data_IF_412062682427
#
_entry.id   IF_412062682427
#
_cell.length_a   1.000
_cell.length_b   1.000
_cell.length_c   1.000
_cell.angle_alpha   90.00
_cell.angle_beta   90.00
_cell.angle_gamma   90.00
#
_symmetry.space_group_name_H-M   'P 1'
#
loop_
_entity.id
_entity.type
_entity.pdbx_description
1 polymer ?
#
# COMPACT_ATOMS: atom_id res chain seq x y z
N UNK A 1 -21.12 56.82 -1.54
CA UNK A 1 -20.37 56.60 -0.63
C UNK A 1 -20.82 55.17 -0.50
N UNK A 2 -22.08 54.57 -1.20
CA UNK A 2 -22.37 53.07 -1.17
C UNK A 2 -21.32 52.58 -2.04
N UNK A 3 -20.67 52.90 -3.41
CA UNK A 3 -20.02 52.29 -4.61
C UNK A 3 -18.64 52.30 -3.71
N UNK A 4 -18.36 53.51 -2.72
CA UNK A 4 -17.05 52.92 -2.03
C UNK A 4 -16.97 51.49 -1.28
N UNK A 5 -18.21 51.51 -0.83
CA UNK A 5 -18.34 50.40 0.08
C UNK A 5 -18.32 49.11 -0.43
N UNK A 6 -19.45 49.23 -1.44
CA UNK A 6 -19.52 47.93 -2.34
C UNK A 6 -18.15 47.51 -3.26
N UNK A 7 -17.64 48.53 -3.44
CA UNK A 7 -15.58 48.18 -3.94
C UNK A 7 -15.05 47.64 -2.74
N UNK A 8 -14.74 48.31 -1.63
CA UNK A 8 -14.11 47.92 -0.54
C UNK A 8 -14.46 46.41 -0.36
N UNK A 9 -15.88 45.80 0.00
CA UNK A 9 -16.42 44.72 0.21
C UNK A 9 -15.97 43.76 -0.37
N UNK A 10 -16.34 43.96 -1.93
CA UNK A 10 -16.12 42.90 -3.06
C UNK A 10 -14.51 42.52 -3.39
N UNK A 11 -13.80 43.87 -3.40
CA UNK A 11 -12.36 43.57 -3.54
C UNK A 11 -11.62 43.55 -2.59
N UNK A 12 -11.71 43.53 -1.59
CA UNK A 12 -10.67 44.34 -0.60
C UNK A 12 -10.70 42.60 0.55
N UNK A 13 -11.83 42.76 0.75
CA UNK A 13 -12.23 41.94 1.63
C UNK A 13 -12.37 40.25 0.94
N UNK A 14 -12.97 40.14 0.24
CA UNK A 14 -12.95 38.86 -0.50
C UNK A 14 -11.51 38.86 -0.99
N UNK A 15 -10.54 39.46 -1.17
CA UNK A 15 -8.95 39.18 -1.24
C UNK A 15 -7.86 39.01 -0.19
N UNK A 16 -8.53 39.23 0.70
CA UNK A 16 -7.86 39.12 2.02
C UNK A 16 -8.98 37.83 2.95
N UNK A 17 -9.73 37.32 2.44
CA UNK A 17 -10.86 36.14 2.43
C UNK A 17 -10.05 35.17 1.96
N UNK A 18 -10.08 34.95 0.51
CA UNK A 18 -9.11 34.07 -0.42
C UNK A 18 -7.53 33.92 -0.07
N UNK A 19 -7.09 35.15 0.46
CA UNK A 19 -5.74 34.61 1.09
C UNK A 19 -5.49 34.20 1.94
N UNK A 20 -6.35 34.31 3.18
CA UNK A 20 -6.43 33.79 4.48
C UNK A 20 -6.67 31.84 4.11
N UNK A 21 -7.71 31.68 2.93
CA UNK A 21 -8.06 30.40 2.74
C UNK A 21 -6.76 29.49 1.91
N UNK A 22 -6.08 30.20 1.39
CA UNK A 22 -4.98 29.73 0.94
C UNK A 22 -3.49 29.55 1.65
N UNK A 23 -3.83 30.46 2.66
CA UNK A 23 -2.85 30.28 3.84
C UNK A 23 -3.01 28.98 4.43
N UNK A 24 -4.28 28.71 4.77
CA UNK A 24 -4.29 27.47 5.16
C UNK A 24 -4.47 26.15 4.49
N UNK A 25 -4.67 26.74 3.06
CA UNK A 25 -4.51 25.50 2.20
C UNK A 25 -2.96 24.72 2.21
N UNK A 26 -2.16 25.95 2.62
CA UNK A 26 -0.41 25.66 1.95
C UNK A 26 -0.10 25.17 3.17
N UNK A 27 -1.07 25.49 4.46
CA UNK A 27 -0.23 24.57 5.96
C UNK A 27 -1.08 23.46 5.91
N UNK A 28 -2.42 23.04 5.54
CA UNK A 28 -2.59 21.65 5.15
C UNK A 28 -2.16 20.28 4.63
N UNK A 29 -1.69 21.34 3.51
CA UNK A 29 -0.39 20.80 2.41
C UNK A 29 0.74 20.22 3.10
N UNK A 30 0.85 21.03 3.95
CA UNK A 30 2.34 20.93 4.68
C UNK A 30 3.24 22.08 3.75
N UNK A 31 2.87 22.68 2.73
CA UNK A 31 4.02 22.92 1.70
C UNK A 31 3.79 24.32 1.87
N UNK A 32 4.85 25.05 1.68
CA UNK A 32 5.03 26.66 1.31
C UNK A 32 5.12 27.05 0.21
N UNK A 33 4.25 28.27 0.01
CA UNK A 33 3.41 28.67 -0.87
C UNK A 33 4.07 29.66 -1.69
N UNK A 34 4.89 30.65 -2.77
CA UNK A 34 5.80 31.69 -2.73
C UNK A 34 4.61 33.03 -2.55
N UNK A 35 5.21 33.97 -1.74
CA UNK A 35 3.78 35.39 -1.32
C UNK A 35 3.01 35.72 -2.33
N UNK A 36 3.72 36.40 -4.01
CA UNK A 36 3.18 36.51 -5.07
C UNK A 36 1.72 35.34 -5.36
N UNK A 37 1.75 34.18 -5.15
CA UNK A 37 0.98 33.29 -5.52
C UNK A 37 -0.15 33.79 -4.79
N UNK A 38 -0.68 33.76 -3.65
CA UNK A 38 -1.40 34.31 -2.45
C UNK A 38 -2.17 35.68 -3.32
N UNK A 39 -1.15 36.68 -3.19
CA UNK A 39 -2.47 37.77 -4.37
C UNK A 39 -2.88 37.54 -5.66
N UNK A 40 -2.05 37.18 -6.60
CA UNK A 40 -2.57 36.47 -7.95
C UNK A 40 -3.30 35.79 -7.66
N UNK A 41 -3.54 34.73 -7.29
CA UNK A 41 -5.13 34.11 -6.83
C UNK A 41 -6.16 34.39 -6.29
N UNK A 42 -5.52 35.62 -5.31
CA UNK A 42 -6.92 35.81 -4.97
C UNK A 42 -7.44 36.73 -5.26
N UNK A 43 -6.45 37.93 -6.50
CA UNK A 43 -7.26 38.90 -7.66
C UNK A 43 -8.07 38.00 -8.46
N UNK A 44 -7.55 36.65 -9.25
CA UNK A 44 -8.33 35.88 -9.74
C UNK A 44 -9.53 35.33 -9.30
N UNK A 45 -9.62 34.81 -7.96
CA UNK A 45 -11.08 34.76 -7.59
C UNK A 45 -11.78 35.87 -7.33
N UNK A 46 -11.33 37.05 -7.16
CA UNK A 46 -12.19 38.27 -6.86
C UNK A 46 -12.86 38.80 -8.17
N UNK A 47 -12.34 38.39 -9.11
CA UNK A 47 -12.38 38.82 -10.36
C UNK A 47 -13.66 37.71 -11.06
N UNK A 48 -13.38 36.26 -10.76
CA UNK A 48 -14.71 35.42 -11.26
C UNK A 48 -15.37 35.50 -10.67
N UNK A 49 -15.59 35.91 -8.83
CA UNK A 49 -17.09 36.44 -8.41
C UNK A 49 -17.88 37.58 -8.93
N UNK A 50 -17.04 38.40 -9.44
CA UNK A 50 -17.70 39.42 -9.97
C UNK A 50 -18.77 38.71 -11.60
N UNK A 51 -18.69 37.61 -11.97
CA UNK A 51 -19.34 36.91 -13.38
C UNK A 51 -20.09 35.68 -12.60
N UNK A 52 -19.72 34.88 -11.37
CA UNK A 52 -19.84 34.19 -10.80
C UNK A 52 -20.36 34.07 -9.64
N UNK A 53 -21.36 34.75 -8.81
CA UNK A 53 -21.27 35.13 -7.46
C UNK A 53 -21.14 33.65 -6.80
N UNK A 54 -20.14 33.92 -5.64
CA UNK A 54 -19.61 32.86 -4.49
C UNK A 54 -21.01 32.27 -3.95
N UNK A 55 -21.98 33.42 -3.56
CA UNK A 55 -23.48 33.07 -2.75
C UNK A 55 -23.51 31.51 -3.67
N UNK A 56 -23.57 31.42 -4.80
CA UNK A 56 -24.49 30.31 -5.65
C UNK A 56 -23.57 28.81 -5.50
N UNK A 57 -24.40 27.88 -5.70
CA UNK A 57 -23.88 26.82 -5.86
C UNK A 57 -22.78 26.24 -7.16
N UNK A 58 -22.87 27.37 -7.94
CA UNK A 58 -22.00 26.84 -9.25
C UNK A 58 -21.37 28.28 -9.02
N UNK A 59 -20.67 29.27 -8.21
CA UNK A 59 -19.84 29.61 -7.74
C UNK A 59 -18.42 29.06 -7.02
N UNK A 60 -19.43 28.57 -5.83
CA UNK A 60 -18.64 28.03 -4.79
C UNK A 60 -17.86 26.74 -5.02
N UNK A 61 -18.53 25.96 -6.02
CA UNK A 61 -18.04 24.71 -7.22
C UNK A 61 -16.81 25.70 -8.06
N UNK A 62 -16.81 26.49 -8.31
CA UNK A 62 -15.88 26.63 -9.64
C UNK A 62 -14.61 27.39 -8.50
N UNK A 63 -14.86 28.20 -7.08
CA UNK A 63 -14.27 28.86 -5.78
C UNK A 63 -13.47 27.92 -5.54
N UNK A 64 -14.01 26.45 -5.04
CA UNK A 64 -13.21 25.42 -4.63
C UNK A 64 -12.22 24.66 -5.72
N UNK A 65 -12.40 24.37 -7.13
CA UNK A 65 -11.80 24.08 -8.30
C UNK A 65 -10.69 25.18 -8.04
N UNK A 66 -10.48 26.45 -8.30
CA UNK A 66 -9.44 27.52 -8.00
C UNK A 66 -8.31 26.91 -7.16
N UNK A 67 -9.20 27.16 -5.90
CA UNK A 67 -8.26 26.98 -5.04
C UNK A 67 -7.20 25.58 -5.31
N UNK A 68 -8.20 24.43 -5.23
CA UNK A 68 -8.09 23.74 -5.39
C UNK A 68 -6.55 23.33 -6.37
N UNK A 69 -6.76 23.56 -7.73
CA UNK A 69 -5.92 24.46 -8.91
C UNK A 69 -4.55 24.61 -8.42
N UNK A 70 -4.61 26.09 -7.28
CA UNK A 70 -3.82 26.63 -6.32
C UNK A 70 -2.78 25.94 -5.88
N UNK A 71 -3.32 24.67 -4.93
CA UNK A 71 -3.12 24.04 -4.44
C UNK A 71 -2.28 23.16 -4.73
N UNK A 72 -2.41 22.53 -6.01
CA UNK A 72 -2.04 21.81 -6.94
C UNK A 72 -0.58 22.61 -7.36
N UNK A 73 -0.70 23.60 -8.11
CA UNK A 73 -0.15 24.07 -9.40
C UNK A 73 1.23 24.76 -7.94
N UNK A 74 0.36 25.76 -7.59
CA UNK A 74 2.00 26.30 -6.21
C UNK A 74 2.12 25.84 -5.07
N UNK A 75 1.81 24.58 -5.13
CA UNK A 75 1.98 23.90 -3.45
C UNK A 75 2.84 22.23 -3.97
N UNK A 76 2.86 22.18 -5.66
CA UNK A 76 2.93 20.95 -6.07
C UNK A 76 2.45 19.51 -5.51
N UNK A 77 1.00 19.90 -4.82
CA UNK A 77 0.72 18.78 -3.76
C UNK A 77 -0.39 17.84 -4.96
N UNK A 78 -0.81 16.47 -4.75
CA UNK A 78 -1.88 16.08 -5.66
C UNK A 78 -3.08 16.76 -5.72
N UNK A 79 -3.58 16.74 -6.78
CA UNK A 79 -4.66 17.55 -7.09
C UNK A 79 -6.20 17.06 -6.23
N UNK A 80 -5.54 15.52 -5.59
CA UNK A 80 -7.12 15.15 -4.73
C UNK A 80 -7.59 15.35 -3.30
N UNK A 81 -5.89 15.23 -2.83
CA UNK A 81 -5.89 16.17 -1.75
C UNK A 81 -5.97 17.73 -1.58
N UNK A 82 -5.43 18.25 -2.71
CA UNK A 82 -5.69 19.61 -2.59
C UNK A 82 -7.31 20.46 -2.70
N UNK A 83 -8.06 19.12 -3.32
CA UNK A 83 -9.34 19.25 -3.80
C UNK A 83 -9.78 19.03 -2.36
N UNK A 84 -10.00 18.30 -1.54
CA UNK A 84 -10.46 17.99 -0.49
C UNK A 84 -10.25 19.01 0.60
N UNK A 85 -9.09 19.55 0.81
CA UNK A 85 -8.73 20.17 1.23
C UNK A 85 -9.27 21.77 1.30
N UNK A 86 -9.75 21.79 -0.25
CA UNK A 86 -10.00 23.48 -0.67
C UNK A 86 -11.36 23.79 -0.25
N UNK A 87 -12.11 22.07 -0.33
CA UNK A 87 -13.56 21.67 -0.13
C UNK A 87 -14.13 22.06 1.19
N UNK A 88 -12.91 21.72 2.28
CA UNK A 88 -13.18 21.37 3.39
C UNK A 88 -12.87 23.36 3.97
N UNK A 89 -12.18 23.81 3.89
CA UNK A 89 -11.80 25.21 4.09
C UNK A 89 -12.92 26.12 3.38
N UNK A 90 -13.73 25.75 2.72
CA UNK A 90 -14.46 27.05 1.88
C UNK A 90 -15.43 26.58 3.02
N UNK A 91 -15.92 25.22 2.87
CA UNK A 91 -17.44 25.10 3.69
C UNK A 91 -17.03 25.46 5.60
N UNK A 92 -16.13 25.04 5.72
CA UNK A 92 -15.88 25.69 7.42
C UNK A 92 -15.49 27.28 7.55
N UNK A 93 -15.49 27.85 6.12
CA UNK A 93 -15.90 30.01 6.18
C UNK A 93 -17.14 30.10 5.42
N UNK A 94 -18.23 29.37 4.94
CA UNK A 94 -19.12 29.33 4.72
C UNK A 94 -20.02 29.04 6.10
N UNK A 95 -19.89 28.02 6.37
CA UNK A 95 -20.57 27.74 7.67
C UNK A 95 -20.49 28.83 9.04
N UNK A 96 -18.99 29.12 9.32
CA UNK A 96 -18.62 30.34 10.35
C UNK A 96 -19.55 31.77 9.69
N UNK A 97 -19.34 32.53 8.60
CA UNK A 97 -20.16 33.12 7.66
C UNK A 97 -21.42 33.22 8.41
N UNK A 98 -22.22 32.29 7.91
CA UNK A 98 -23.66 31.77 8.43
C UNK A 98 -24.02 32.31 9.68
N UNK A 99 -22.84 31.57 11.19
CA UNK A 99 -23.63 31.48 12.04
C UNK A 99 -23.29 33.49 12.48
N UNK A 100 -22.41 34.04 12.14
CA UNK A 100 -21.81 35.39 12.37
C UNK A 100 -23.17 35.97 11.52
N UNK A 101 -23.20 36.30 10.54
CA UNK A 101 -24.40 36.63 9.73
C UNK A 101 -25.52 36.67 10.32
N UNK A 102 -25.96 35.52 10.97
CA UNK A 102 -27.37 35.13 12.12
C UNK A 102 -27.57 35.28 12.96
N UNK A 103 -26.13 35.20 13.49
CA UNK A 103 -26.00 35.86 15.18
C UNK A 103 -26.31 37.48 15.11
N UNK A 104 -25.72 37.90 14.32
CA UNK A 104 -25.95 39.52 14.22
C UNK A 104 -27.23 40.10 13.65
N UNK A 105 -27.82 39.77 12.85
CA UNK A 105 -29.25 39.82 12.80
C UNK A 105 -30.14 39.17 13.57
N UNK A 106 -30.28 38.83 14.80
CA UNK A 106 -31.06 38.63 15.49
C UNK A 106 -31.15 40.28 16.47
N UNK A 107 -30.03 40.63 16.71
CA UNK A 107 -30.69 41.70 17.30
C UNK A 107 -31.13 42.95 17.08
N UNK A 108 -30.95 42.75 15.28
CA UNK A 108 -30.80 44.33 13.96
C UNK A 108 -32.71 44.58 14.44
N UNK A 109 -34.04 43.90 14.59
CA UNK A 109 -35.27 44.44 14.82
C UNK A 109 -35.27 45.63 16.11
N UNK A 110 -34.67 45.43 16.97
CA UNK A 110 -34.48 46.53 18.05
C UNK A 110 -33.38 47.10 18.25
N UNK A 111 -32.57 47.39 17.22
CA UNK A 111 -31.67 48.69 17.00
C UNK A 111 -31.80 49.30 16.06
N UNK A 112 -33.01 49.71 15.38
CA UNK A 112 -32.45 50.85 14.26
C UNK A 112 -32.61 51.94 14.31
N UNK A 113 -32.81 52.23 15.78
CA UNK A 113 -32.59 53.82 16.38
C UNK A 113 -31.22 54.08 16.39
N UNK A 114 -29.87 53.00 16.33
CA UNK A 114 -28.79 53.66 16.87
C UNK A 114 -27.63 53.37 15.73
N UNK A 115 -28.35 53.21 14.20
CA UNK A 115 -27.52 53.21 13.02
C UNK A 115 -27.32 54.20 12.38
N UNK A 116 -26.92 55.08 12.39
CA UNK A 116 -26.75 55.66 10.85
C UNK A 116 -26.07 55.36 10.08
N UNK A 117 -25.58 55.75 8.39
CA UNK A 117 -24.87 54.70 7.47
C UNK A 117 -23.43 54.01 8.31
N UNK A 118 -22.83 54.98 9.34
CA UNK A 118 -21.01 54.52 9.69
C UNK A 118 -21.24 53.23 10.44
N UNK A 119 -22.85 53.22 11.66
CA UNK A 119 -23.22 52.22 11.89
C UNK A 119 -22.97 51.02 11.45
N UNK A 120 -23.29 50.77 9.90
CA UNK A 120 -23.33 49.38 9.58
C UNK A 120 -22.18 49.29 8.78
N UNK A 121 -21.07 50.31 8.72
CA UNK A 121 -20.08 49.84 7.82
C UNK A 121 -19.16 49.15 9.18
N UNK A 122 -19.42 49.91 10.14
CA UNK A 122 -18.58 49.13 11.60
C UNK A 122 -19.06 47.90 12.14
N UNK A 123 -20.72 47.53 11.96
CA UNK A 123 -20.93 46.31 12.18
C UNK A 123 -20.74 45.37 11.16
N UNK A 124 -20.72 45.74 9.83
CA UNK A 124 -19.96 44.82 9.28
C UNK A 124 -18.32 44.52 8.90
N UNK A 125 -17.69 45.17 9.78
CA UNK A 125 -16.29 44.93 9.44
C UNK A 125 -15.94 44.18 11.06
N UNK A 126 -17.20 44.57 11.75
CA UNK A 126 -16.95 43.80 13.07
C UNK A 126 -17.67 41.62 12.60
N UNK A 127 -18.66 41.84 11.96
CA UNK A 127 -18.77 40.79 11.44
C UNK A 127 -17.95 39.71 10.50
N UNK A 128 -17.16 40.19 10.00
CA UNK A 128 -15.90 40.02 8.92
C UNK A 128 -14.67 39.50 10.02
N UNK A 129 -14.24 40.47 10.54
CA UNK A 129 -13.69 40.42 11.73
C UNK A 129 -13.89 39.00 12.87
N UNK A 130 -15.14 38.96 13.31
CA UNK A 130 -15.59 37.79 14.12
C UNK A 130 -15.42 36.37 13.05
N UNK A 131 -16.21 35.96 12.22
CA UNK A 131 -15.53 35.18 11.02
C UNK A 131 -14.59 34.87 10.48
N UNK A 132 -13.09 35.28 10.51
CA UNK A 132 -12.14 35.19 10.20
C UNK A 132 -11.85 34.72 11.48
N UNK A 133 -11.79 35.62 12.81
CA UNK A 133 -11.20 34.78 14.18
C UNK A 133 -12.18 33.41 13.90
N UNK A 134 -13.44 33.05 14.05
CA UNK A 134 -13.82 31.85 14.26
C UNK A 134 -13.59 30.90 13.09
N UNK A 135 -13.60 31.10 11.80
CA UNK A 135 -13.28 30.04 10.94
C UNK A 135 -11.37 29.95 11.50
N UNK A 136 -10.20 30.95 11.19
CA UNK A 136 -9.13 30.45 12.24
C UNK A 136 -9.21 29.58 13.01
N UNK A 137 -9.92 29.59 13.90
CA UNK A 137 -9.86 28.89 15.33
C UNK A 137 -10.49 27.45 15.06
N UNK A 138 -11.52 27.02 13.99
CA UNK A 138 -11.94 25.89 13.27
C UNK A 138 -10.46 25.54 12.40
N UNK A 139 -10.03 26.75 11.62
CA UNK A 139 -8.82 25.69 10.78
C UNK A 139 -7.81 25.58 11.41
N UNK A 140 -7.13 26.34 12.76
CA UNK A 140 -5.96 25.52 13.79
C UNK A 140 -6.77 24.33 14.30
N UNK A 141 -8.27 24.27 14.79
CA UNK A 141 -8.49 22.93 15.23
C UNK A 141 -8.45 21.87 14.36
N UNK A 142 -8.55 21.75 13.20
CA UNK A 142 -8.46 21.12 12.14
C UNK A 142 -7.11 20.71 12.12
N UNK A 143 -5.91 21.95 11.63
CA UNK A 143 -4.54 21.61 11.75
C UNK A 143 -4.29 20.49 12.41
N UNK A 144 -4.33 21.23 13.65
CA UNK A 144 -3.94 20.30 15.04
C UNK A 144 -4.41 18.90 14.87
N UNK A 145 -5.15 18.99 15.35
CA UNK A 145 -5.90 17.28 15.04
C UNK A 145 -5.36 16.02 14.07
N UNK A 146 -5.31 16.65 12.85
CA UNK A 146 -4.78 16.47 11.28
C UNK A 146 -4.32 16.28 11.07
N UNK A 147 -2.87 16.99 11.05
CA UNK A 147 -1.67 17.56 11.10
C UNK A 147 -0.73 16.41 11.50
N UNK A 148 -0.71 15.34 12.52
CA UNK A 148 -0.23 14.37 12.41
C UNK A 148 -0.81 13.14 11.64
N UNK A 149 -0.19 13.34 10.50
CA UNK A 149 0.24 12.21 9.46
C UNK A 149 -0.93 11.19 9.19
N UNK A 150 -2.09 12.42 9.26
CA UNK A 150 -3.78 11.01 9.45
C UNK A 150 -4.37 10.71 8.09
N UNK A 151 -4.31 12.32 7.57
CA UNK A 151 -5.32 11.99 6.13
C UNK A 151 -4.47 11.81 4.94
N UNK A 152 -3.33 12.51 4.72
CA UNK A 152 -2.15 11.66 3.81
C UNK A 152 -0.88 11.72 4.24
N UNK A 153 0.05 9.98 4.22
CA UNK A 153 1.04 10.43 5.00
C UNK A 153 2.34 11.30 3.74
N UNK A 154 2.44 11.89 4.19
CA UNK A 154 3.45 13.05 3.70
C UNK A 154 4.79 12.44 2.84
N UNK A 155 5.15 11.34 3.49
CA UNK A 155 6.56 10.74 2.98
C UNK A 155 6.20 9.39 1.80
N UNK A 156 4.75 9.17 1.24
CA UNK A 156 4.78 8.08 0.46
C UNK A 156 4.64 9.16 -0.76
N UNK A 157 4.49 10.50 -0.85
CA UNK A 157 4.34 11.14 -2.16
C UNK A 157 5.70 11.55 -2.90
N UNK A 158 7.30 10.77 -2.55
CA UNK A 158 7.56 11.50 -3.11
C UNK A 158 8.83 9.88 -3.73
N UNK A 159 8.42 8.85 -3.52
CA UNK A 159 8.23 7.68 -4.13
C UNK A 159 7.58 6.96 -5.41
N UNK A 160 8.28 7.15 -7.05
CA UNK A 160 7.09 7.12 -7.77
C UNK A 160 6.98 5.19 -7.94
N UNK A 161 7.40 4.96 -6.77
CA UNK A 161 7.34 3.19 -6.95
C UNK A 161 6.69 2.46 -5.90
N UNK A 162 6.21 3.45 -4.24
CA UNK A 162 5.55 2.72 -3.56
C UNK A 162 3.97 2.38 -3.78
N UNK A 163 3.99 1.04 -3.65
CA UNK A 163 2.63 0.58 -3.63
C UNK A 163 1.64 1.33 -3.07
N UNK A 164 0.31 1.51 -4.01
CA UNK A 164 -1.05 2.33 -3.30
C UNK A 164 -1.70 2.52 -2.07
N UNK A 165 -0.73 2.96 -1.43
CA UNK A 165 -1.14 3.26 -0.20
C UNK A 165 -2.03 4.69 -0.30
N UNK A 166 -2.08 5.39 -1.14
CA UNK A 166 -2.81 6.47 -2.13
C UNK A 166 -4.28 5.95 -1.49
N UNK A 167 -4.99 6.82 -0.14
CA UNK A 167 -6.38 6.57 0.04
C UNK A 167 -7.05 6.53 -0.74
N UNK A 168 -7.65 4.68 -1.04
CA UNK A 168 -8.46 3.87 -1.67
C UNK A 168 -9.58 4.91 -2.11
N UNK A 169 -9.80 4.76 -3.27
CA UNK A 169 -11.51 5.68 -3.91
C UNK A 169 -12.74 5.73 -2.84
N UNK A 170 -12.89 4.16 -2.01
CA UNK A 170 -13.64 3.73 -0.78
C UNK A 170 -13.49 4.94 -0.22
N UNK A 171 -12.38 5.49 0.43
CA UNK A 171 -12.40 5.67 1.93
C UNK A 171 -12.51 7.17 1.50
N UNK A 172 -12.04 8.00 -0.10
CA UNK A 172 -12.13 8.91 -0.47
C UNK A 172 -13.49 9.37 -0.51
N UNK A 173 -14.20 8.69 -1.17
CA UNK A 173 -16.01 8.51 -1.18
C UNK A 173 -16.69 8.83 0.20
N UNK A 174 -15.69 7.92 1.68
CA UNK A 174 -16.93 8.39 2.68
C UNK A 174 -16.44 9.01 3.80
N UNK A 175 -15.55 10.33 3.06
CA UNK A 175 -15.32 11.88 3.32
C UNK A 175 -16.06 12.35 2.96
N UNK A 176 -15.96 12.63 1.44
CA UNK A 176 -16.30 13.65 0.30
C UNK A 176 -17.98 13.40 0.28
N UNK A 177 -18.59 12.79 0.18
CA UNK A 177 -20.20 12.55 0.00
C UNK A 177 -20.59 13.28 1.36
N UNK A 178 -20.71 13.12 2.72
CA UNK A 178 -21.20 13.99 3.58
C UNK A 178 -20.16 15.43 3.60
N UNK A 179 -19.50 15.94 3.59
CA UNK A 179 -19.00 17.00 3.57
C UNK A 179 -20.12 17.55 2.24
N UNK A 180 -20.09 16.66 1.03
CA UNK A 180 -20.99 17.32 0.00
C UNK A 180 -22.18 17.43 0.16
N UNK A 181 -22.93 17.09 1.01
CA UNK A 181 -24.16 16.83 1.71
C UNK A 181 -24.45 17.99 2.65
N UNK A 182 -23.56 18.43 3.59
CA UNK A 182 -23.76 19.95 4.47
C UNK A 182 -23.32 20.83 3.42
N UNK A 183 -22.13 20.69 2.41
CA UNK A 183 -22.38 21.77 1.52
C UNK A 183 -23.65 22.42 0.90
N UNK A 184 -24.49 21.38 0.47
CA UNK A 184 -25.58 20.89 -0.86
C UNK A 184 -26.66 21.85 0.08
N UNK A 185 -26.84 21.26 2.17
CA UNK A 185 -27.84 21.79 2.74
C UNK A 185 -27.59 23.53 3.28
N UNK A 186 -26.20 23.99 3.36
CA UNK A 186 -25.32 25.41 3.50
C UNK A 186 -25.86 26.02 2.80
N UNK A 187 -25.49 25.51 1.16
CA UNK A 187 -26.08 26.69 -0.05
C UNK A 187 -26.93 26.98 -0.17
N UNK A 188 -28.12 25.92 0.34
CA UNK A 188 -29.85 25.81 0.19
C UNK A 188 -30.33 27.24 1.37
N UNK A 189 -30.04 26.76 2.51
CA UNK A 189 -29.73 27.86 3.31
C UNK A 189 -29.62 29.40 3.19
N UNK A 190 -28.31 28.95 2.16
CA UNK A 190 -27.88 30.54 1.73
C UNK A 190 -29.05 31.57 0.76
N UNK A 191 -29.30 30.40 -0.50
CA UNK A 191 -30.19 30.55 -1.46
C UNK A 191 -31.24 31.29 -0.91
N UNK A 192 -31.83 30.38 0.13
CA UNK A 192 -33.34 31.09 0.74
C UNK A 192 -32.87 32.38 1.66
N UNK A 193 -31.67 32.55 2.05
CA UNK A 193 -31.45 34.02 2.82
C UNK A 193 -31.40 35.24 1.77
N UNK A 194 -30.78 34.73 0.82
CA UNK A 194 -30.59 35.72 -0.24
C UNK A 194 -31.42 36.50 -0.73
N UNK A 195 -32.46 35.50 -1.33
CA UNK A 195 -33.74 35.72 -1.83
C UNK A 195 -34.63 36.31 -0.96
N UNK A 196 -35.17 35.61 0.22
CA UNK A 196 -35.93 36.73 1.25
C UNK A 196 -35.34 38.15 1.39
N UNK A 197 -33.75 38.43 1.62
CA UNK A 197 -33.60 39.55 1.68
C UNK A 197 -33.73 40.72 0.58
N UNK A 198 -33.69 40.27 -0.57
CA UNK A 198 -33.84 40.81 -2.14
C UNK A 198 -35.58 40.70 -1.80
N UNK A 199 -36.12 39.88 -1.72
CA UNK A 199 -37.90 40.34 -1.43
C UNK A 199 -38.27 41.42 -0.28
N UNK A 200 -37.97 41.69 0.34
CA UNK A 200 -38.15 42.43 1.73
C UNK A 200 -37.16 44.22 0.81
N UNK A 201 -36.31 43.78 -0.23
CA UNK A 201 -35.46 45.16 -0.84
C UNK A 201 -36.84 45.32 -1.60
N UNK A 202 -37.39 44.72 -2.33
CA UNK A 202 -38.06 44.96 -3.27
C UNK A 202 -39.47 45.48 -3.11
N UNK A 203 -39.80 45.50 -1.66
CA UNK A 203 -41.53 45.99 -1.42
C UNK A 203 -42.24 45.31 -1.51
N UNK A 204 -42.00 44.06 -1.76
CA UNK A 204 -43.01 42.97 -1.91
C UNK A 204 -43.23 42.20 -0.62
N UNK A 205 -44.14 42.76 0.51
CA UNK A 205 -45.01 41.97 1.40
C UNK A 205 -44.65 41.29 1.86
N UNK A 206 -44.47 41.09 3.17
CA UNK A 206 -43.82 39.34 3.68
C UNK A 206 -44.29 38.06 3.38
N UNK A 207 -44.15 38.01 2.44
CA UNK A 207 -43.92 36.17 1.87
C UNK A 207 -43.69 35.50 3.13
N UNK A 208 -43.86 34.65 3.93
CA UNK A 208 -44.60 34.11 4.67
C UNK A 208 -42.55 33.56 5.00
N UNK A 209 -42.18 34.12 6.43
CA UNK A 209 -40.52 33.55 6.94
C UNK A 209 -40.36 31.95 6.84
N UNK A 210 -39.96 31.20 5.42
CA UNK A 210 -39.58 30.41 6.00
C UNK A 210 -38.87 29.59 7.16
N UNK A 211 -37.67 30.78 7.85
CA UNK A 211 -36.66 30.41 8.80
C UNK A 211 -36.33 31.99 9.33
N UNK A 212 -36.72 31.79 10.27
CA UNK A 212 -36.38 32.92 12.02
C UNK A 212 -34.53 32.79 11.64
N UNK A 213 -33.73 34.01 12.04
CA UNK A 213 -32.59 34.08 12.13
C UNK A 213 -32.18 33.27 12.97
N UNK A 214 -32.54 32.62 14.23
CA UNK A 214 -32.50 31.53 14.94
C UNK A 214 -32.30 30.62 14.76
N UNK A 215 -33.42 30.00 13.48
CA UNK A 215 -33.27 28.80 12.73
C UNK A 215 -32.20 28.35 11.92
N UNK A 216 -31.61 29.69 11.30
CA UNK A 216 -30.62 29.76 10.49
C UNK A 216 -29.42 29.47 11.40
N UNK A 217 -29.49 30.64 12.06
CA UNK A 217 -28.22 30.07 13.24
C UNK A 217 -28.08 28.39 13.70
N UNK A 218 -29.07 28.22 14.16
CA UNK A 218 -29.04 26.49 14.68
C UNK A 218 -28.63 25.70 13.68
N UNK A 219 -29.39 25.77 12.24
CA UNK A 219 -28.67 25.27 10.95
C UNK A 219 -27.66 25.13 10.76
N UNK A 220 -26.82 26.27 11.06
CA UNK A 220 -25.23 26.51 10.46
C UNK A 220 -24.56 26.29 11.97
N UNK A 221 -24.77 26.33 13.24
CA UNK A 221 -24.40 25.28 14.12
C UNK A 221 -24.20 24.19 13.81
N UNK A 222 -25.52 23.22 13.88
CA UNK A 222 -25.88 22.24 13.37
C UNK A 222 -24.72 21.33 11.91
N UNK A 223 -24.39 22.24 11.20
CA UNK A 223 -23.49 21.76 10.27
C UNK A 223 -22.21 21.72 10.27
N UNK A 224 -21.58 22.85 11.31
CA UNK A 224 -20.15 22.96 11.59
C UNK A 224 -19.96 21.80 12.68
N UNK A 225 -21.31 21.74 13.76
CA UNK A 225 -20.71 20.16 14.30
C UNK A 225 -20.65 19.09 13.96
N UNK A 226 -21.69 19.07 12.63
CA UNK A 226 -21.74 17.43 12.27
C UNK A 226 -20.67 17.67 11.21
N UNK A 227 -19.88 18.36 10.59
CA UNK A 227 -18.62 18.48 10.39
C UNK A 227 -17.97 18.27 10.93
N UNK A 228 -17.09 18.65 12.19
CA UNK A 228 -16.75 17.92 13.24
C UNK A 228 -16.86 16.65 13.72
N UNK A 229 -17.87 16.02 13.57
CA UNK A 229 -18.01 14.72 13.81
C UNK A 229 -17.59 14.05 13.08
N UNK A 230 -17.84 14.13 11.68
CA UNK A 230 -17.26 13.32 10.49
C UNK A 230 -15.54 13.49 10.29
N UNK A 231 -15.01 14.36 10.67
CA UNK A 231 -13.76 14.47 9.94
C UNK A 231 -13.48 13.23 11.67
N UNK A 232 -13.84 13.35 13.32
CA UNK A 232 -13.94 12.66 14.12
C UNK A 232 -14.02 11.25 14.02
N UNK A 233 -14.66 10.94 13.36
CA UNK A 233 -15.05 9.49 12.82
C UNK A 233 -14.39 9.02 11.95
N UNK A 234 -14.06 9.84 10.86
CA UNK A 234 -12.95 9.09 10.12
C UNK A 234 -11.62 9.42 10.21
N UNK A 235 -11.48 9.82 11.47
CA UNK A 235 -9.63 9.76 11.87
C UNK A 235 -10.04 8.82 13.05
N UNK A 236 -10.77 8.45 13.74
CA UNK A 236 -11.17 6.88 14.37
C UNK A 236 -11.21 5.68 13.62
N UNK A 237 -11.94 6.17 12.49
CA UNK A 237 -12.05 4.33 11.76
C UNK A 237 -10.80 4.52 10.82
N UNK A 238 -9.98 5.46 10.65
CA UNK A 238 -8.59 5.14 9.72
C UNK A 238 -7.70 4.45 10.95
N UNK A 239 -7.80 5.35 12.51
CA UNK A 239 -7.03 4.07 13.40
C UNK A 239 -7.74 2.87 13.37
N UNK A 240 -8.55 2.88 13.32
CA UNK A 240 -8.85 0.84 13.93
C UNK A 240 -8.69 0.72 12.49
N UNK A 241 -8.40 0.25 11.03
CA UNK A 241 -8.42 0.05 10.31
C UNK A 241 -6.61 -0.19 10.66
N UNK A 242 -5.85 1.20 10.96
CA UNK A 242 -4.13 0.95 10.81
C UNK A 242 -4.34 -0.16 11.87
N UNK A 243 -4.86 -0.23 13.02
CA UNK A 243 -4.58 -1.80 13.73
C UNK A 243 -5.06 -2.95 13.19
N UNK A 244 -6.08 -2.58 13.37
CA UNK A 244 -6.67 -4.12 12.44
C UNK A 244 -5.68 -4.60 11.37
N UNK A 245 -4.94 -3.67 10.27
CA UNK A 245 -3.82 -4.46 9.41
C UNK A 245 -2.76 -4.82 10.45
N UNK A 246 -2.45 -3.90 10.89
CA UNK A 246 -1.16 -4.02 12.34
C UNK A 246 -1.16 -5.54 12.80
N UNK A 247 -2.25 -6.01 13.37
CA UNK A 247 -3.05 -7.23 13.97
C UNK A 247 -3.01 -8.29 13.33
N UNK A 248 -3.39 -8.04 11.88
CA UNK A 248 -3.12 -9.31 11.04
C UNK A 248 -1.99 -9.40 10.49
N UNK A 249 -0.86 -8.45 10.36
CA UNK A 249 0.21 -8.69 10.45
C UNK A 249 0.87 -9.84 11.35
N UNK A 250 0.76 -9.13 12.97
CA UNK A 250 1.23 -10.05 13.77
C UNK A 250 0.49 -11.34 13.64
N UNK A 251 -0.32 -11.66 13.45
CA UNK A 251 -0.95 -12.86 13.30
C UNK A 251 -0.36 -13.76 12.33
N UNK A 252 -0.03 -13.66 11.11
CA UNK A 252 0.76 -13.90 10.11
C UNK A 252 2.54 -14.76 10.58
N UNK A 253 2.78 -13.41 11.07
CA UNK A 253 4.31 -13.50 11.65
C UNK A 253 4.24 -14.91 13.03
N UNK A 254 3.36 -14.62 13.97
CA UNK A 254 2.92 -15.59 14.31
C UNK A 254 2.70 -17.02 14.16
N UNK A 255 2.03 -16.88 13.28
CA UNK A 255 1.45 -18.14 12.36
C UNK A 255 3.16 -18.62 11.84
N UNK A 256 3.57 -18.45 11.13
CA UNK A 256 4.96 -18.72 10.31
C UNK A 256 6.15 -18.87 11.38
N UNK A 257 6.29 -18.00 12.68
CA UNK A 257 7.30 -18.52 13.52
C UNK A 257 6.96 -20.04 14.06
N UNK A 258 5.38 -20.36 14.50
CA UNK A 258 5.10 -21.30 15.03
C UNK A 258 5.66 -22.81 14.01
N UNK A 259 5.45 -22.49 12.60
CA UNK A 259 5.65 -23.61 11.76
C UNK A 259 7.45 -23.50 11.46
N UNK A 260 7.76 -22.44 11.60
CA UNK A 260 8.98 -22.73 11.68
C UNK A 260 10.01 -23.36 13.04
N UNK A 261 8.90 -23.33 14.30
CA UNK A 261 9.70 -24.00 15.39
C UNK A 261 9.24 -25.76 15.63
N UNK A 262 7.96 -25.91 14.80
CA UNK A 262 7.85 -27.25 14.60
C UNK A 262 8.65 -27.64 13.24
N UNK A 263 8.88 -26.95 12.87
CA UNK A 263 10.30 -27.86 11.37
C UNK A 263 11.08 -28.02 12.21
N UNK A 264 12.08 -27.03 13.16
CA UNK A 264 12.85 -27.30 13.92
C UNK A 264 13.08 -28.55 14.81
N UNK A 265 11.19 -28.63 15.38
CA UNK A 265 11.59 -29.60 16.77
C UNK A 265 11.49 -30.91 15.60
N UNK A 266 10.92 -30.99 14.62
CA UNK A 266 11.11 -32.68 13.97
C UNK A 266 12.43 -32.57 13.65
N UNK A 267 13.10 -31.78 12.84
CA UNK A 267 14.42 -31.94 12.49
C UNK A 267 15.39 -32.32 13.31
N UNK A 268 15.41 -31.55 14.86
CA UNK A 268 16.01 -32.02 16.33
C UNK A 268 15.40 -33.50 16.65
N UNK A 269 14.67 -33.92 16.38
CA UNK A 269 13.53 -35.44 17.39
C UNK A 269 14.91 -36.69 15.49
N UNK A 270 14.48 -36.05 14.56
CA UNK A 270 15.48 -36.77 13.75
C UNK A 270 16.41 -37.07 14.01
N UNK A 271 17.07 -35.79 14.31
CA UNK A 271 18.98 -35.81 14.90
C UNK A 271 19.03 -36.76 15.60
N UNK A 272 18.06 -36.58 16.69
CA UNK A 272 18.33 -37.69 17.92
C UNK A 272 18.45 -38.91 17.72
N UNK A 273 17.42 -39.02 16.66
CA UNK A 273 17.04 -40.56 16.49
C UNK A 273 18.48 -41.28 15.72
N UNK A 274 18.39 -40.67 14.93
CA UNK A 274 19.91 -40.60 13.88
C UNK A 274 20.69 -40.73 14.97
N UNK A 275 21.14 -40.33 16.31
CA UNK A 275 22.51 -39.93 17.19
C UNK A 275 22.42 -41.23 18.10
N UNK A 276 20.66 -41.80 17.86
CA UNK A 276 20.69 -42.81 18.97
C UNK A 276 20.86 -44.17 18.25
N UNK A 277 20.71 -44.25 16.93
CA UNK A 277 20.74 -45.64 15.88
C UNK A 277 22.55 -45.46 15.28
N UNK A 278 23.27 -44.70 15.44
CA UNK A 278 24.55 -44.37 15.03
C UNK A 278 25.21 -45.32 16.53
N UNK A 279 25.04 -44.30 17.66
CA UNK A 279 25.55 -45.50 18.80
C UNK A 279 25.03 -46.55 19.19
N UNK A 280 23.76 -47.07 18.49
CA UNK A 280 23.69 -48.48 18.68
C UNK A 280 24.52 -49.44 17.69
N UNK A 281 24.70 -48.91 16.95
CA UNK A 281 25.37 -49.76 15.68
C UNK A 281 27.39 -49.60 16.20
N UNK A 282 27.77 -48.44 16.33
CA UNK A 282 29.20 -48.72 17.09
C UNK A 282 28.93 -49.49 18.35
N UNK A 283 28.26 -49.69 19.55
CA UNK A 283 27.96 -50.61 20.60
C UNK A 283 28.42 -51.66 20.14
N UNK A 284 27.28 -52.33 18.42
CA UNK A 284 27.57 -53.58 18.44
C UNK A 284 29.13 -53.76 17.74
N UNK A 285 29.77 -52.95 17.03
CA UNK A 285 30.97 -53.72 16.72
C UNK A 285 31.63 -53.34 17.79
N UNK A 286 31.57 -52.43 18.65
CA UNK A 286 32.88 -52.57 19.76
C UNK A 286 32.42 -53.76 20.42
N UNK A 287 31.07 -54.38 20.76
CA UNK A 287 31.14 -55.56 21.11
C UNK A 287 31.77 -57.14 20.53
N UNK A 288 31.82 -56.74 19.17
CA UNK A 288 32.17 -57.95 17.91
C UNK A 288 33.85 -57.64 18.36
N UNK A 289 34.37 -56.93 18.32
CA UNK A 289 35.42 -56.51 18.12
C UNK A 289 36.55 -56.79 19.86
N UNK A 290 35.73 -56.73 20.67
CA UNK A 290 35.99 -56.90 22.39
C UNK A 290 35.82 -58.35 22.34
N UNK A 291 35.02 -59.12 21.59
CA UNK A 291 34.97 -60.79 21.73
C UNK A 291 35.82 -61.46 20.71
N UNK A 292 36.73 -60.82 20.17
CA UNK A 292 38.07 -61.25 19.01
C UNK A 292 37.20 -61.53 17.72
N UNK A 293 35.63 -61.57 17.25
CA UNK A 293 34.94 -61.99 16.10
C UNK A 293 35.38 -60.70 14.90
N UNK A 294 36.36 -60.65 14.63
CA UNK A 294 37.00 -59.31 13.42
C UNK A 294 36.16 -59.83 12.34
N UNK A 295 36.02 -60.99 11.93
CA UNK A 295 35.42 -60.91 10.73
C UNK A 295 33.77 -60.74 10.40
N UNK A 296 33.02 -61.27 12.19
CA UNK A 296 31.81 -60.59 11.65
C UNK A 296 31.67 -59.20 12.10
N UNK A 297 32.41 -58.43 12.78
CA UNK A 297 32.87 -56.98 12.69
C UNK A 297 33.05 -56.27 11.40
N UNK A 298 33.60 -56.98 10.64
CA UNK A 298 33.66 -56.16 8.93
C UNK A 298 32.65 -56.28 8.37
N UNK A 299 31.89 -57.76 8.31
CA UNK A 299 30.62 -57.91 7.69
C UNK A 299 29.64 -57.36 8.03
N UNK A 300 29.63 -56.70 9.24
CA UNK A 300 28.41 -56.00 10.14
C UNK A 300 28.60 -54.41 9.43
N UNK A 301 29.94 -53.94 9.50
CA UNK A 301 30.17 -52.54 8.90
C UNK A 301 29.62 -52.64 7.20
N UNK A 302 30.32 -54.01 6.03
CA UNK A 302 30.01 -53.77 4.97
C UNK A 302 28.47 -53.48 4.76
N UNK A 303 27.65 -54.35 5.56
CA UNK A 303 25.83 -54.12 5.45
C UNK A 303 25.67 -52.65 5.89
N UNK A 304 26.07 -51.99 7.03
CA UNK A 304 25.85 -50.66 6.71
C UNK A 304 26.35 -49.46 6.04
N UNK A 305 27.79 -50.10 5.39
CA UNK A 305 27.99 -49.09 4.45
C UNK A 305 27.18 -49.22 3.20
N UNK A 306 26.64 -51.26 2.96
CA UNK A 306 25.85 -50.85 1.71
C UNK A 306 24.13 -50.29 2.27
N UNK A 307 23.77 -50.35 3.55
CA UNK A 307 23.03 -49.46 3.77
C UNK A 307 23.03 -48.17 3.23
N UNK A 308 23.94 -47.62 3.82
CA UNK A 308 24.16 -46.09 3.79
C UNK A 308 23.86 -45.55 1.86
N UNK A 309 25.35 -46.31 0.86
CA UNK A 309 24.80 -46.40 -0.22
C UNK A 309 23.54 -46.70 -0.86
N UNK A 310 23.08 -47.69 -0.50
CA UNK A 310 21.46 -47.80 -1.09
C UNK A 310 20.00 -46.40 -0.63
N UNK A 311 20.64 -45.86 0.25
CA UNK A 311 19.96 -44.51 0.68
C UNK A 311 20.69 -43.57 -0.02
N UNK A 312 21.54 -43.15 -0.80
CA UNK A 312 22.03 -42.27 -1.51
C UNK A 312 22.37 -42.67 -2.57
N UNK A 313 21.98 -41.86 -3.87
CA UNK A 313 21.92 -41.67 -5.04
C UNK A 313 23.31 -41.08 -5.32
N UNK A 314 24.49 -41.54 -6.54
CA UNK A 314 25.97 -40.90 -6.40
C UNK A 314 25.21 -39.68 -7.48
N UNK A 315 25.46 -38.38 -6.84
CA UNK A 315 25.12 -37.44 -8.02
C UNK A 315 26.59 -36.35 -7.79
N UNK A 316 26.74 -36.47 -9.16
CA UNK A 316 28.65 -35.60 -9.09
C UNK A 316 28.10 -34.33 -10.23
N UNK A 317 27.99 -33.35 -9.29
CA UNK A 317 27.73 -32.26 -10.41
C UNK A 317 29.04 -31.01 -10.09
N UNK A 318 29.65 -31.36 -9.89
CA UNK A 318 31.16 -30.62 -9.04
C UNK A 318 30.78 -29.70 -8.32
N UNK A 319 29.54 -29.48 -7.63
CA UNK A 319 29.05 -28.31 -6.23
C UNK A 319 28.65 -29.43 -5.42
N UNK A 320 29.80 -29.32 -3.90
CA UNK A 320 29.54 -30.47 -3.04
C UNK A 320 28.09 -30.30 -2.35
N UNK A 321 27.01 -28.98 -2.42
CA UNK A 321 25.83 -28.58 -1.78
C UNK A 321 24.88 -29.55 -2.55
N UNK A 322 25.31 -29.42 -3.73
CA UNK A 322 24.28 -29.53 -4.88
C UNK A 322 24.11 -30.75 -5.20
N UNK A 323 25.42 -31.37 -4.64
CA UNK A 323 25.25 -33.26 -5.12
C UNK A 323 24.65 -33.93 -3.21
N UNK A 324 24.90 -32.86 -2.31
CA UNK A 324 24.15 -33.72 -1.10
C UNK A 324 22.67 -33.36 -1.39
N UNK A 325 22.31 -32.55 -1.97
CA UNK A 325 20.65 -32.02 -2.09
C UNK A 325 19.95 -33.20 -3.54
N UNK A 326 20.62 -33.29 -4.52
CA UNK A 326 20.32 -33.99 -5.46
C UNK A 326 20.57 -35.60 -5.41
N UNK A 327 21.58 -35.66 -4.53
CA UNK A 327 21.67 -37.30 -4.60
C UNK A 327 21.13 -37.45 -3.22
N UNK A 328 20.58 -37.04 -2.42
CA UNK A 328 19.25 -36.80 -1.51
C UNK A 328 17.96 -37.29 -2.14
N UNK A 329 17.63 -36.20 -2.69
CA UNK A 329 16.12 -36.23 -3.33
C UNK A 329 15.73 -37.33 -4.38
N UNK A 330 17.21 -37.91 -5.03
CA UNK A 330 17.35 -38.66 -6.31
C UNK A 330 16.93 -40.38 -5.81
N UNK A 331 18.18 -40.32 -4.38
CA UNK A 331 17.89 -41.37 -3.60
C UNK A 331 16.40 -41.85 -3.00
N UNK A 332 15.72 -40.95 -2.68
CA UNK A 332 14.28 -41.09 -1.90
C UNK A 332 13.53 -41.11 -3.32
N UNK A 333 13.55 -41.00 -4.30
CA UNK A 333 12.78 -41.39 -5.32
C UNK A 333 12.93 -42.75 -6.10
N UNK A 334 14.00 -43.43 -6.21
CA UNK A 334 14.72 -44.36 -6.33
C UNK A 334 14.24 -45.21 -5.29
N UNK A 335 14.23 -45.28 -4.06
CA UNK A 335 13.46 -46.30 -2.86
C UNK A 335 11.88 -46.27 -3.17
N UNK A 336 11.26 -45.56 -3.74
CA UNK A 336 10.14 -45.46 -4.47
C UNK A 336 10.02 -45.73 -6.00
N UNK A 337 10.92 -46.63 -6.17
CA UNK A 337 10.88 -47.67 -7.29
C UNK A 337 10.97 -46.58 -8.76
N UNK A 338 11.50 -45.04 -8.39
CA UNK A 338 11.32 -44.48 -9.84
C UNK A 338 12.52 -44.59 -10.01
N UNK A 339 12.47 -44.72 -11.61
CA UNK A 339 14.00 -44.73 -12.41
C UNK A 339 14.36 -43.48 -12.25
N UNK A 340 15.61 -43.24 -12.31
CA UNK A 340 16.61 -41.71 -12.30
C UNK A 340 17.55 -41.98 -12.79
N UNK A 341 18.00 -40.57 -13.36
CA UNK A 341 19.26 -40.30 -14.04
C UNK A 341 19.65 -39.10 -13.74
N UNK A 342 20.88 -38.52 -13.70
CA UNK A 342 21.76 -37.20 -13.08
C UNK A 342 22.37 -37.35 -14.37
N UNK A 343 22.78 -36.31 -15.11
CA UNK A 343 23.72 -35.70 -15.73
C UNK A 343 23.50 -34.11 -15.86
N UNK A 344 23.90 -33.07 -14.57
CA UNK A 344 23.48 -31.98 -14.15
C UNK A 344 25.51 -31.77 -13.36
N UNK A 345 26.10 -30.78 -14.97
CA UNK A 345 27.15 -30.36 -14.28
C UNK A 345 27.27 -29.22 -14.13
N UNK A 346 27.90 -28.51 -12.87
CA UNK A 346 27.72 -27.20 -12.53
C UNK A 346 29.50 -26.96 -12.72
N UNK A 347 29.64 -25.37 -13.65
CA UNK A 347 30.84 -25.01 -12.69
C UNK A 347 30.95 -24.25 -11.50
N UNK A 348 32.47 -25.12 -10.96
CA UNK A 348 32.67 -23.72 -9.47
C UNK A 348 33.96 -23.47 -9.34
N UNK A 349 33.96 -22.19 -9.39
CA UNK A 349 33.06 -21.67 -8.68
C UNK A 349 31.71 -21.04 -9.67
N UNK A 350 30.79 -21.33 -9.26
CA UNK A 350 29.55 -20.96 -9.83
C UNK A 350 29.25 -19.38 -9.61
N UNK A 351 29.34 -18.21 -10.68
CA UNK A 351 28.99 -17.16 -10.07
C UNK A 351 27.23 -16.96 -9.97
N UNK A 352 26.61 -18.20 -9.52
CA UNK A 352 25.09 -18.10 -8.89
C UNK A 352 25.37 -18.89 -7.51
N UNK A 353 24.72 -18.02 -6.28
CA UNK A 353 24.65 -18.59 -5.56
C UNK A 353 24.25 -19.91 -5.10
N UNK A 354 24.74 -20.92 -4.19
CA UNK A 354 24.52 -22.33 -4.14
C UNK A 354 22.99 -22.31 -3.64
N UNK A 355 22.90 -21.48 -2.69
CA UNK A 355 21.29 -22.01 -2.18
C UNK A 355 20.52 -21.32 -3.37
N UNK A 356 20.78 -20.64 -3.91
CA UNK A 356 19.22 -20.57 -5.38
C UNK A 356 19.63 -21.43 -6.71
N UNK A 357 20.46 -22.06 -6.83
CA UNK A 357 20.69 -23.63 -7.49
C UNK A 357 19.91 -24.33 -6.49
N UNK A 358 20.36 -24.43 -5.73
CA UNK A 358 19.15 -25.39 -4.59
C UNK A 358 17.67 -25.42 -4.49
N UNK A 359 17.69 -23.96 -4.24
CA UNK A 359 15.74 -23.61 -4.17
C UNK A 359 15.55 -24.63 -5.69
N UNK A 360 16.00 -24.23 -6.91
CA UNK A 360 15.34 -24.42 -8.03
C UNK A 360 15.29 -25.84 -7.94
N UNK A 361 16.30 -26.82 -8.00
CA UNK A 361 16.60 -27.94 -7.83
C UNK A 361 15.63 -28.87 -6.81
N UNK A 362 15.76 -28.28 -5.68
CA UNK A 362 15.00 -28.63 -4.88
C UNK A 362 13.48 -28.53 -5.09
N UNK A 363 12.78 -27.72 -5.47
CA UNK A 363 11.24 -27.44 -5.45
C UNK A 363 10.57 -28.40 -7.32
N UNK A 364 11.79 -28.36 -8.05
CA UNK A 364 11.79 -29.15 -9.10
C UNK A 364 11.28 -30.81 -9.18
N UNK A 365 12.43 -31.07 -8.38
CA UNK A 365 12.90 -32.39 -7.90
C UNK A 365 11.26 -32.80 -7.08
N UNK A 366 11.06 -31.88 -5.84
CA UNK A 366 9.66 -32.32 -5.60
C UNK A 366 8.63 -32.18 -6.14
N UNK A 367 8.15 -31.54 -7.52
CA UNK A 367 7.56 -31.59 -7.51
C UNK A 367 7.42 -32.80 -8.93
N UNK A 368 8.59 -33.47 -9.39
CA UNK A 368 8.74 -34.12 -10.19
C UNK A 368 8.91 -35.68 -9.72
N UNK A 369 9.03 -35.94 -8.18
CA UNK A 369 9.14 -37.13 -6.95
C UNK A 369 7.26 -37.15 -6.99
N UNK A 370 6.66 -35.76 -6.68
CA UNK A 370 5.26 -36.11 -6.30
C UNK A 370 4.56 -36.31 -7.63
N UNK A 371 4.67 -35.95 -9.10
CA UNK A 371 4.24 -36.29 -10.07
C UNK A 371 4.17 -38.03 -10.29
N UNK A 372 5.24 -38.05 -9.99
CA UNK A 372 5.81 -39.69 -10.55
C UNK A 372 5.35 -40.58 -9.25
N UNK A 373 5.40 -39.86 -8.55
CA UNK A 373 4.36 -40.81 -7.56
C UNK A 373 3.04 -41.05 -7.61
N UNK A 374 2.28 -40.15 -7.75
CA UNK A 374 0.58 -40.35 -8.79
C UNK A 374 0.36 -40.65 -9.51
N UNK A 375 1.37 -41.75 -10.22
CA UNK A 375 1.35 -42.30 -11.20
C UNK A 375 0.86 -44.29 -10.84
N UNK A 376 0.01 -44.94 -11.26
CA UNK A 376 -0.81 -45.85 -11.57
C UNK A 376 0.92 -46.90 -11.23
N UNK A 377 0.54 -48.52 -11.22
CA UNK A 377 1.69 -49.17 -10.84
C UNK A 377 1.84 -50.28 -12.04
N UNK A 378 2.01 -49.85 -13.40
CA UNK A 378 2.23 -49.87 -14.67
C UNK A 378 2.68 -49.29 -15.45
N UNK A 379 2.92 -47.75 -15.57
CA UNK A 379 3.61 -47.01 -15.84
C UNK A 379 4.65 -46.53 -15.79
N UNK A 380 5.66 -46.63 -16.81
CA UNK A 380 7.36 -46.53 -16.43
C UNK A 380 7.27 -44.97 -15.37
N UNK A 381 8.08 -45.28 -14.18
CA UNK A 381 8.08 -43.67 -13.64
C UNK A 381 9.14 -43.54 -14.06
N UNK A 382 9.81 -42.25 -14.36
CA UNK A 382 11.36 -41.78 -14.52
C UNK A 382 11.44 -40.22 -14.00
N UNK A 383 12.34 -39.83 -13.62
CA UNK A 383 13.26 -38.47 -13.47
C UNK A 383 14.40 -38.27 -13.68
N UNK A 384 14.21 -37.53 -14.83
CA UNK A 384 16.00 -37.07 -15.56
C UNK A 384 16.63 -35.81 -15.25
N UNK A 385 17.14 -35.72 -14.68
CA UNK A 385 18.04 -34.40 -14.63
C UNK A 385 19.47 -34.10 -15.55
N UNK A 386 19.11 -33.08 -15.88
CA UNK A 386 20.29 -32.60 -16.99
C UNK A 386 20.62 -31.14 -17.04
N UNK A 387 21.78 -30.47 -17.10
CA UNK A 387 22.29 -29.38 -17.02
C UNK A 387 23.55 -29.07 -17.89
N UNK A 388 23.71 -28.42 -18.61
CA UNK A 388 24.65 -27.44 -18.95
C UNK A 388 24.74 -26.09 -19.38
N UNK A 389 26.52 -25.44 -19.35
CA UNK A 389 26.81 -24.33 -19.66
C UNK A 389 27.05 -24.19 -21.12
N UNK A 390 26.44 -23.40 -21.74
CA UNK A 390 26.61 -22.59 -23.32
C UNK A 390 26.75 -21.46 -22.96
N UNK A 391 28.38 -21.24 -23.11
CA UNK A 391 28.68 -19.70 -22.87
C UNK A 391 28.41 -19.04 -21.25
N UNK A 392 27.83 -17.93 -21.31
CA UNK A 392 27.18 -17.03 -20.03
C UNK A 392 26.06 -17.87 -19.30
N UNK A 393 25.57 -18.87 -20.06
CA UNK A 393 24.01 -19.53 -19.29
C UNK A 393 24.17 -20.60 -19.22
N UNK A 394 24.01 -20.73 -18.02
CA UNK A 394 23.56 -22.38 -16.95
C UNK A 394 21.79 -22.51 -17.50
N UNK A 395 22.02 -23.81 -18.55
CA UNK A 395 20.53 -24.43 -18.70
C UNK A 395 20.69 -25.93 -18.29
N UNK A 396 19.42 -26.00 -17.22
CA UNK A 396 18.94 -27.08 -16.72
C UNK A 396 17.52 -27.19 -16.94
N UNK A 397 17.54 -28.55 -17.22
CA UNK A 397 16.11 -29.71 -17.53
C UNK A 397 15.84 -30.53 -16.64
N UNK A 398 14.64 -30.48 -16.41
CA UNK A 398 14.28 -31.59 -15.57
C UNK A 398 13.02 -32.09 -15.92
N UNK A 399 13.03 -33.23 -16.26
CA UNK A 399 11.88 -34.46 -16.93
C UNK A 399 11.23 -34.83 -16.30
N UNK A 400 10.30 -35.37 -16.15
CA UNK A 400 9.43 -36.65 -15.33
C UNK A 400 7.97 -37.07 -15.94
N UNK A 401 7.96 -38.12 -16.13
CA UNK A 401 6.65 -38.77 -16.01
C UNK A 401 5.83 -38.12 -15.18
N UNK A 402 4.77 -37.85 -15.86
CA UNK A 402 2.85 -37.08 -15.33
C UNK A 402 1.88 -37.67 -15.76
N UNK A 403 0.96 -37.22 -14.99
CA UNK A 403 -0.36 -38.03 -15.74
C UNK A 403 -0.69 -36.69 -16.15
N UNK A 404 -0.98 -36.77 -17.61
CA UNK A 404 -1.78 -35.03 -18.06
C UNK A 404 -2.72 -34.64 -18.39
N UNK A 405 -3.78 -35.75 -17.20
CA UNK A 405 -5.17 -35.25 -17.37
C UNK A 405 -5.60 -34.10 -16.20
N UNK A 406 -5.73 -32.78 -16.70
CA UNK A 406 -5.47 -31.54 -15.85
C UNK A 406 -5.17 -30.18 -16.23
N UNK A 407 -5.72 -29.07 -15.63
CA UNK A 407 -4.93 -28.19 -15.91
C UNK A 407 -3.80 -27.85 -15.21
N UNK A 408 -2.79 -27.96 -15.55
CA UNK A 408 -1.54 -27.57 -14.43
C UNK A 408 -2.14 -26.53 -13.26
N UNK A 409 -1.97 -26.77 -12.61
CA UNK A 409 -2.14 -25.83 -11.41
C UNK A 409 -0.63 -25.61 -10.99
N UNK A 410 0.18 -24.29 -11.10
CA UNK A 410 1.33 -23.57 -10.74
C UNK A 410 0.87 -23.69 -9.19
N UNK A 411 1.54 -24.49 -8.84
CA UNK A 411 2.30 -24.17 -6.59
C UNK A 411 2.55 -23.27 -6.52
N UNK A 412 3.45 -22.72 -5.38
CA UNK A 412 4.24 -22.26 -4.84
C UNK A 412 6.05 -22.51 -5.07
N UNK A 413 6.16 -23.86 -5.36
CA UNK A 413 7.30 -24.29 -5.65
C UNK A 413 7.92 -23.75 -7.04
N UNK A 414 6.94 -23.82 -8.32
CA UNK A 414 7.46 -23.60 -9.39
C UNK A 414 7.57 -22.18 -9.55
N UNK A 415 6.56 -21.17 -8.75
CA UNK A 415 6.66 -19.51 -8.40
C UNK A 415 8.15 -19.47 -8.37
N UNK A 416 8.53 -19.88 -7.01
CA UNK A 416 9.79 -19.80 -6.50
C UNK A 416 10.90 -19.90 -7.74
N UNK A 417 10.93 -20.85 -8.58
CA UNK A 417 12.19 -21.29 -9.81
C UNK A 417 11.99 -20.17 -9.84
N UNK A 418 10.94 -19.79 -10.96
CA UNK A 418 10.41 -18.63 -11.52
C UNK A 418 11.52 -17.20 -11.31
N UNK A 419 11.20 -16.93 -10.08
CA UNK A 419 11.59 -15.84 -9.36
C UNK A 419 13.26 -15.73 -8.92
N UNK A 420 14.01 -17.02 -8.78
CA UNK A 420 15.44 -17.36 -8.96
C UNK A 420 15.56 -17.03 -10.25
N UNK A 421 14.84 -17.37 -11.52
CA UNK A 421 15.15 -17.55 -12.99
C UNK A 421 15.17 -15.84 -13.14
N UNK A 422 14.46 -15.10 -12.90
CA UNK A 422 14.36 -14.05 -13.33
C UNK A 422 15.45 -13.09 -12.67
N UNK A 423 15.95 -13.31 -11.63
CA UNK A 423 16.97 -12.71 -10.48
C UNK A 423 18.47 -12.83 -11.29
N UNK A 424 18.23 -13.67 -12.17
CA UNK A 424 19.69 -14.00 -12.69
C UNK A 424 19.59 -13.72 -13.95
N UNK A 425 18.48 -13.07 -14.40
CA UNK A 425 18.18 -12.76 -15.77
C UNK A 425 18.03 -13.63 -16.52
N UNK A 426 17.41 -14.23 -16.39
CA UNK A 426 17.42 -15.99 -17.04
C UNK A 426 15.48 -15.91 -16.96
N UNK A 427 15.41 -17.49 -17.48
CA UNK A 427 13.66 -17.74 -18.03
C UNK A 427 13.48 -19.12 -17.50
N UNK A 428 12.07 -19.36 -17.13
CA UNK A 428 11.99 -20.71 -17.07
C UNK A 428 10.74 -20.86 -18.10
N UNK A 429 10.40 -21.87 -18.23
CA UNK A 429 9.50 -22.42 -19.38
C UNK A 429 9.09 -23.82 -19.13
N UNK A 430 7.90 -24.37 -19.03
CA UNK A 430 7.33 -25.73 -18.75
C UNK A 430 6.56 -26.37 -20.11
N UNK A 431 7.11 -27.35 -20.87
CA UNK A 431 6.73 -28.36 -21.73
C UNK A 431 5.76 -29.68 -21.27
N UNK A 432 4.47 -29.89 -21.69
CA UNK A 432 3.92 -30.81 -21.02
C UNK A 432 3.52 -31.63 -22.57
N UNK A 433 3.79 -33.24 -23.15
CA UNK A 433 3.67 -33.75 -24.44
C UNK A 433 2.56 -34.70 -23.50
N UNK A 434 1.86 -35.53 -23.59
CA UNK A 434 1.48 -36.75 -23.56
C UNK A 434 1.42 -37.00 -21.81
N UNK A 435 2.10 -37.57 -21.40
CA UNK A 435 2.18 -38.06 -19.99
C UNK A 435 3.94 -37.60 -19.82
N UNK A 436 4.97 -36.47 -20.67
CA UNK A 436 5.77 -36.20 -19.97
C UNK A 436 6.12 -34.39 -19.87
N UNK A 437 5.87 -34.08 -18.52
CA UNK A 437 6.42 -32.55 -18.23
C UNK A 437 7.85 -32.59 -18.01
N UNK A 438 8.12 -31.61 -18.67
CA UNK A 438 9.89 -31.09 -18.62
C UNK A 438 9.94 -29.36 -18.38
N UNK A 439 10.55 -29.46 -17.77
CA UNK A 439 11.13 -27.97 -16.83
C UNK A 439 12.47 -27.77 -17.76
N UNK A 440 11.84 -26.66 -17.91
CA UNK A 440 13.44 -25.55 -18.65
C UNK A 440 13.51 -24.34 -17.50
N UNK A 441 15.07 -24.16 -16.99
CA UNK A 441 15.63 -23.23 -16.45
C UNK A 441 16.50 -22.69 -16.74
N UNK A 442 16.75 -21.68 -17.43
CA UNK A 442 17.79 -21.00 -17.90
C UNK A 442 18.26 -19.73 -16.65
N UNK A 443 19.78 -19.75 -16.64
CA UNK A 443 20.23 -18.89 -15.06
C UNK A 443 21.28 -18.02 -16.38
N UNK A 444 21.30 -16.60 -16.04
CA UNK A 444 22.73 -16.19 -16.76
C UNK A 444 23.82 -15.98 -15.43
N UNK A 445 24.98 -16.66 -16.01
CA UNK A 445 26.16 -16.80 -15.00
C UNK A 445 26.77 -15.40 -14.76
N UNK A 446 27.06 -14.47 -13.64
CA UNK A 446 27.34 -13.05 -13.70
C UNK A 446 28.55 -13.45 -13.75
N UNK A 447 29.44 -12.54 -14.95
CA UNK A 447 30.80 -11.95 -14.56
C UNK A 447 31.48 -11.37 -13.92
N UNK A 448 32.16 -11.94 -13.07
CA UNK A 448 33.28 -11.53 -12.17
C UNK A 448 33.87 -10.55 -12.79
N UNK A 449 33.85 -9.32 -12.24
CA UNK A 449 34.56 -8.23 -12.57
C UNK A 449 36.10 -7.58 -12.12
N UNK A 450 36.69 -9.23 -11.74
CA UNK A 450 37.96 -9.43 -11.94
C UNK A 450 38.94 -10.35 -12.85
N UNK A 451 39.08 -9.62 -13.89
CA UNK A 451 40.33 -10.13 -14.98
C UNK A 451 40.75 -8.86 -16.10
N UNK A 452 40.30 -7.43 -15.64
CA UNK A 452 41.16 -5.90 -16.50
C UNK A 452 41.85 -5.22 -15.84
N UNK A 453 43.48 -6.15 -14.98
CA UNK A 453 43.80 -5.22 -14.45
C UNK A 453 45.25 -5.87 -14.60
N UNK A 454 45.78 -6.42 -15.54
CA UNK A 454 46.80 -7.39 -16.00
C UNK A 454 47.09 -7.22 -17.21
N UNK A 455 47.49 -6.61 -17.58
CA UNK A 455 48.18 -5.99 -19.28
C UNK A 455 48.46 -4.28 -19.59
N UNK A 456 49.28 -3.78 -18.62
CA UNK A 456 50.24 -2.92 -18.97
C UNK A 456 51.18 -2.74 -18.14
N UNK A 457 52.56 -3.14 -17.90
CA UNK A 457 53.82 -2.20 -17.78
C UNK A 457 55.10 -3.73 -18.22
#
# INVERSE_FOLDING_TARGET
>A
MAENLDFFNIYIMGMMETSFQLYFLAKFLKKKMWPPFYFLFAAGAVIINEFIPSGTIIGFVVFALLISICGAFACHANFKASLLYAILIAEIMLLCNGIIGSLMSLPYPWLPAFFHETGNIAAMLICEAASFLLSGFCYYIVYRYFSRDDLYPADDLCSADAPDTAMGMQQMFLIFVPILMIFIMSNYINAIEYDFQFEILADKGPAGHFFSHGQMLFMYLLGLASLFCILFSYKKLQQIFRLSTEISLLEQQEHSLNQYVEEAKTRYDETRSFRHDIRNHIAVVKKLLQNGKLEEAITYMEDLDDMAEKMSFPCSTNNPVVDILVGNKLGIAKSMGIDVDCSLLLPYPCGIRDIDICIVLSNALDNAIHAAKSLDAGMGKYIRVSGRIQGDFLMMEIRNSFHGKGAFKKGTGLSNVKKVAERYGGAMSIETQENIFVLHVLLIIPQHPESSTQQMD
#
